data_IF_762936195668
#
_entry.id   IF_762936195668
#
_cell.length_a   1.000
_cell.length_b   1.000
_cell.length_c   1.000
_cell.angle_alpha   90.00
_cell.angle_beta   90.00
_cell.angle_gamma   90.00
#
_symmetry.space_group_name_H-M   'P 1'
#
loop_
_entity.id
_entity.type
_entity.pdbx_description
1 polymer ?
#
# COMPACT_ATOMS: atom_id res chain seq x y z
N UNK A 1 5.99 4.62 8.92
CA UNK A 1 7.22 5.37 9.19
C UNK A 1 8.05 5.20 7.45
N UNK A 2 8.44 3.66 7.45
CA UNK A 2 8.83 3.34 6.07
C UNK A 2 8.19 4.11 4.50
N UNK A 3 7.16 4.26 4.64
CA UNK A 3 6.39 3.96 3.53
C UNK A 3 6.35 5.96 3.32
N UNK A 4 6.59 6.20 4.44
CA UNK A 4 6.69 7.89 4.31
C UNK A 4 7.67 8.46 3.57
N UNK A 5 8.98 7.14 3.93
CA UNK A 5 10.04 8.23 2.62
C UNK A 5 10.55 7.43 1.74
N UNK A 6 9.67 6.40 1.28
CA UNK A 6 9.89 5.36 0.27
C UNK A 6 8.99 6.12 -0.81
N UNK A 7 7.83 7.05 -0.64
CA UNK A 7 6.71 7.20 -1.62
C UNK A 7 6.98 9.40 -1.59
N UNK A 8 7.85 9.55 -0.26
CA UNK A 8 7.93 11.53 -0.52
C UNK A 8 8.93 11.51 -1.80
N UNK A 9 10.08 10.96 -1.77
CA UNK A 9 11.66 10.80 -2.65
C UNK A 9 10.84 10.86 -3.94
N UNK A 10 9.92 10.51 -4.61
CA UNK A 10 9.46 10.58 -5.53
C UNK A 10 8.09 11.84 -6.19
N UNK A 11 8.00 12.46 -5.07
CA UNK A 11 7.11 13.64 -4.57
C UNK A 11 8.44 15.12 -4.94
N UNK A 12 9.29 14.85 -4.21
CA UNK A 12 10.22 15.96 -4.16
C UNK A 12 11.11 16.01 -6.01
N UNK A 13 11.40 14.66 -6.16
CA UNK A 13 12.03 14.84 -7.57
C UNK A 13 10.92 15.10 -9.04
N UNK A 14 9.93 15.20 -8.56
CA UNK A 14 8.93 15.57 -9.45
C UNK A 14 8.58 14.09 -10.36
N UNK A 15 8.77 12.99 -10.13
CA UNK A 15 9.09 11.72 -11.08
C UNK A 15 7.72 11.03 -10.27
N UNK A 16 6.80 10.47 -12.11
CA UNK A 16 5.29 9.71 -12.08
C UNK A 16 6.01 8.46 -10.93
N UNK A 17 4.77 8.01 -9.91
CA UNK A 17 4.85 6.90 -9.16
C UNK A 17 3.67 6.29 -8.63
N UNK A 18 3.43 4.59 -9.00
CA UNK A 18 2.36 4.28 -8.97
C UNK A 18 2.57 2.51 -7.89
N UNK A 19 1.27 2.07 -7.51
CA UNK A 19 1.77 1.06 -6.95
C UNK A 19 0.72 -0.07 -7.37
N UNK A 20 1.13 -1.51 -7.80
CA UNK A 20 0.31 -2.53 -7.97
C UNK A 20 0.61 -3.44 -7.01
N UNK A 21 -0.61 -3.85 -6.20
CA UNK A 21 -1.10 -5.13 -5.29
C UNK A 21 -0.25 -6.90 -6.00
N UNK A 22 0.79 -7.04 -5.40
CA UNK A 22 1.54 -8.32 -6.24
C UNK A 22 1.13 -9.94 -5.22
N UNK A 23 1.00 -9.35 -4.10
CA UNK A 23 0.93 -10.73 -3.01
C UNK A 23 0.12 -10.00 -2.14
N UNK A 24 -0.06 -11.24 -1.13
CA UNK A 24 -0.73 -10.76 0.43
C UNK A 24 0.52 -11.54 1.20
N UNK A 25 -0.25 -11.12 2.74
CA UNK A 25 1.29 -11.67 3.68
C UNK A 25 0.58 -13.17 3.98
N UNK A 26 1.51 -13.59 3.82
CA UNK A 26 1.79 -14.76 4.32
C UNK A 26 2.11 -15.39 5.63
N UNK A 27 1.94 -16.87 6.54
CA UNK A 27 2.17 -16.90 7.38
C UNK A 27 3.97 -17.14 7.62
N UNK A 28 4.04 -17.16 5.99
CA UNK A 28 5.52 -17.84 6.05
C UNK A 28 6.62 -16.41 6.13
N UNK A 29 5.68 -15.29 6.00
CA UNK A 29 6.33 -14.10 6.30
C UNK A 29 6.41 -13.26 7.94
N UNK A 30 5.55 -13.99 8.29
CA UNK A 30 5.23 -13.77 9.90
C UNK A 30 6.15 -15.21 10.46
N UNK A 31 6.86 -15.57 9.82
CA UNK A 31 7.49 -16.35 10.96
C UNK A 31 8.77 -15.94 11.40
N UNK A 32 9.27 -15.17 10.54
CA UNK A 32 10.55 -14.37 10.77
C UNK A 32 10.57 -12.83 11.66
N UNK A 33 10.94 -12.77 12.24
CA UNK A 33 10.46 -11.33 13.41
C UNK A 33 10.80 -10.79 12.00
N UNK A 34 10.02 -9.49 11.91
CA UNK A 34 10.17 -7.98 11.03
C UNK A 34 11.45 -7.48 11.51
N UNK A 35 12.23 -7.19 10.88
CA UNK A 35 13.92 -6.25 11.15
C UNK A 35 13.72 -4.65 10.43
N UNK A 36 13.24 -4.22 11.51
CA UNK A 36 12.91 -2.85 10.50
C UNK A 36 14.23 -1.68 10.33
N UNK A 37 15.20 -2.47 10.75
CA UNK A 37 16.40 -1.29 10.40
C UNK A 37 16.49 -0.12 10.92
N UNK A 38 15.52 0.22 11.84
CA UNK A 38 15.58 1.34 12.29
C UNK A 38 15.74 1.85 13.59
N UNK A 39 17.26 3.09 13.58
CA UNK A 39 17.64 2.78 14.39
C UNK A 39 17.06 3.43 16.06
N UNK A 40 16.08 4.35 15.80
CA UNK A 40 14.48 4.91 16.72
C UNK A 40 13.96 4.01 17.31
N UNK A 41 14.42 3.84 18.85
CA UNK A 41 13.88 2.87 18.82
C UNK A 41 11.94 2.66 19.24
N UNK A 42 11.62 3.83 19.50
CA UNK A 42 10.00 4.39 19.52
C UNK A 42 9.56 3.67 18.07
N UNK A 43 10.07 4.16 17.27
CA UNK A 43 9.85 4.13 15.76
C UNK A 43 10.13 2.43 15.70
N UNK A 44 11.25 2.16 15.44
CA UNK A 44 11.07 0.55 15.37
C UNK A 44 9.62 -0.13 15.85
N UNK A 45 9.28 0.18 17.72
CA UNK A 45 8.64 -0.18 18.07
C UNK A 45 7.22 -0.14 17.52
N UNK A 46 6.96 1.02 17.12
CA UNK A 46 5.59 1.56 16.16
C UNK A 46 5.15 0.40 14.87
N UNK A 47 6.42 0.70 14.66
CA UNK A 47 6.41 0.06 12.52
C UNK A 47 6.15 -1.44 13.37
N UNK A 48 6.87 -2.28 14.32
CA UNK A 48 6.63 -3.34 14.37
C UNK A 48 5.05 -3.73 15.11
N UNK A 49 4.52 -2.84 15.75
CA UNK A 49 3.49 -3.21 15.93
C UNK A 49 2.17 -3.18 14.91
N UNK A 50 2.68 -1.65 14.01
CA UNK A 50 1.59 -1.63 13.34
C UNK A 50 1.65 -3.38 12.01
N UNK A 51 2.78 -3.88 12.22
CA UNK A 51 2.67 -5.07 11.36
C UNK A 51 2.21 -5.94 12.10
N UNK A 52 1.59 -6.00 13.65
CA UNK A 52 1.29 -7.34 14.02
C UNK A 52 -0.04 -7.56 13.06
N UNK A 53 -0.54 -9.02 13.31
CA UNK A 53 -1.47 -9.42 12.85
C UNK A 53 -2.05 -8.83 11.40
N UNK A 54 -1.26 -8.48 10.56
CA UNK A 54 -0.66 -8.75 9.20
C UNK A 54 -1.76 -9.61 8.20
N UNK A 55 -1.57 -11.01 8.73
CA UNK A 55 -2.05 -11.91 7.69
C UNK A 55 -2.87 -12.00 6.79
N UNK A 56 -2.53 -12.58 5.49
CA UNK A 56 -3.77 -11.87 4.51
C UNK A 56 -3.79 -10.43 3.72
N UNK A 57 -3.19 -9.33 4.73
CA UNK A 57 -2.99 -8.35 4.26
C UNK A 57 -2.49 -7.98 2.56
N UNK A 58 -2.77 -7.30 1.63
CA UNK A 58 -2.25 -6.69 0.70
C UNK A 58 -0.23 -6.37 0.94
N UNK A 59 0.40 -6.92 0.26
CA UNK A 59 1.32 -6.84 -0.48
C UNK A 59 2.11 -5.74 -1.68
N UNK A 60 2.30 -4.23 -1.83
CA UNK A 60 1.93 -3.69 -2.94
C UNK A 60 3.69 -3.43 -3.39
N UNK A 61 4.50 -3.39 -5.01
CA UNK A 61 5.13 -2.80 -4.98
C UNK A 61 5.03 -1.50 -5.87
N UNK A 62 6.14 -0.29 -5.47
CA UNK A 62 6.12 0.55 -5.86
C UNK A 62 6.62 0.91 -6.71
N UNK A 63 6.61 1.22 -8.50
CA UNK A 63 7.15 1.61 -9.08
C UNK A 63 7.21 2.96 -9.63
N UNK A 64 8.84 3.47 -10.36
CA UNK A 64 8.68 4.90 -10.92
C UNK A 64 8.93 4.98 -12.25
N UNK A 65 9.41 5.41 -12.93
CA UNK A 65 9.42 5.92 -14.03
C UNK A 65 10.16 7.98 -13.75
N UNK A 66 11.16 7.70 -15.18
CA UNK A 66 11.72 9.37 -15.24
C UNK A 66 10.37 10.45 -15.15
N UNK A 67 10.74 11.36 -15.39
CA UNK A 67 9.81 12.75 -15.98
C UNK A 67 9.30 12.46 -17.26
N UNK A 68 8.17 12.85 -17.11
CA UNK A 68 6.80 13.02 -18.42
C UNK A 68 7.53 11.11 -18.84
N UNK A 69 7.54 10.37 -18.10
CA UNK A 69 7.33 8.97 -18.92
C UNK A 69 5.98 8.29 -18.29
N UNK A 70 4.94 8.87 -17.90
CA UNK A 70 3.73 8.33 -17.57
C UNK A 70 3.34 7.20 -17.73
N UNK A 71 2.80 6.89 -19.47
CA UNK A 71 2.43 5.70 -19.84
C UNK A 71 3.68 4.84 -19.72
N UNK A 72 5.01 4.82 -19.65
CA UNK A 72 6.30 3.89 -19.40
C UNK A 72 5.68 3.51 -17.62
N UNK A 73 5.38 3.93 -16.92
CA UNK A 73 5.18 3.60 -15.84
C UNK A 73 3.97 2.76 -16.10
N UNK A 74 2.95 3.05 -16.53
CA UNK A 74 1.58 2.43 -16.49
C UNK A 74 1.63 1.46 -17.29
N UNK A 75 2.47 1.15 -18.14
CA UNK A 75 3.05 -0.12 -19.06
C UNK A 75 3.11 -0.74 -18.23
N UNK A 76 4.43 -0.42 -17.33
CA UNK A 76 5.15 -1.73 -16.51
C UNK A 76 4.23 -2.20 -15.49
N UNK A 77 3.15 -1.27 -14.53
CA UNK A 77 2.09 -1.29 -13.83
C UNK A 77 1.65 -2.62 -14.53
N UNK A 78 0.75 -2.59 -15.67
CA UNK A 78 -0.14 -2.94 -16.27
C UNK A 78 0.60 -4.60 -17.11
N UNK A 79 1.88 -5.06 -17.25
CA UNK A 79 2.54 -6.17 -17.03
C UNK A 79 2.94 -7.03 -15.95
N UNK A 80 2.91 -6.04 -15.10
CA UNK A 80 3.33 -6.49 -13.26
C UNK A 80 2.13 -7.46 -12.90
N UNK A 81 0.70 -6.43 -13.24
CA UNK A 81 -0.46 -6.75 -13.07
C UNK A 81 -0.77 -8.24 -13.88
N UNK A 82 -0.72 -8.24 -14.71
CA UNK A 82 -0.58 -9.82 -15.42
C UNK A 82 0.34 -10.67 -14.93
N UNK A 83 1.28 -10.33 -15.25
CA UNK A 83 2.08 -11.18 -14.62
C UNK A 83 1.95 -12.08 -12.67
N UNK A 84 1.92 -11.02 -12.03
CA UNK A 84 1.62 -11.51 -10.53
C UNK A 84 -0.33 -11.07 -10.66
N UNK A 85 -1.38 -11.70 -10.58
CA UNK A 85 -2.41 -11.10 -11.01
C UNK A 85 -2.72 -11.18 -8.89
N UNK A 86 -3.38 -9.67 -8.69
CA UNK A 86 -3.35 -9.56 -7.28
C UNK A 86 -3.98 -10.75 -6.58
N UNK A 87 -3.91 -10.90 -5.19
CA UNK A 87 -4.77 -11.73 -4.51
C UNK A 87 -5.83 -11.15 -3.83
N UNK A 88 -6.94 -11.65 -5.32
CA UNK A 88 -8.09 -10.92 -4.73
C UNK A 88 -7.69 -9.28 -5.65
N UNK A 89 -9.19 -9.45 -6.69
CA UNK A 89 -9.04 -7.68 -7.06
C UNK A 89 -9.52 -7.10 -5.83
N UNK A 90 -8.10 -5.64 -5.61
CA UNK A 90 -8.15 -4.77 -5.14
C UNK A 90 -9.13 -3.96 -4.66
N UNK A 91 -9.71 -3.53 -6.07
CA UNK A 91 -10.94 -2.95 -6.50
C UNK A 91 -11.95 -3.33 -5.79
N UNK A 92 -12.08 -4.73 -6.13
CA UNK A 92 -13.23 -5.98 -5.25
C UNK A 92 -13.21 -6.07 -3.95
N UNK A 93 -12.45 -6.15 -3.50
CA UNK A 93 -12.60 -6.20 -1.93
C UNK A 93 -13.37 -4.70 -0.97
N UNK A 94 -14.49 -5.76 -0.49
CA UNK A 94 -15.27 -4.63 0.37
C UNK A 94 -14.89 -4.92 1.51
N UNK A 95 -13.59 -3.76 1.76
CA UNK A 95 -13.20 -3.59 3.82
C UNK A 95 -14.06 -3.03 3.96
N UNK A 96 -14.40 -3.60 5.19
CA UNK A 96 -15.30 -2.75 6.30
C UNK A 96 -14.56 -1.95 6.74
N UNK A 97 -15.19 -0.55 6.98
CA UNK A 97 -14.60 0.30 7.36
C UNK A 97 -14.58 0.20 8.53
N UNK A 98 -12.96 0.21 8.90
CA UNK A 98 -13.14 0.25 10.59
C UNK A 98 -12.64 1.44 10.74
N UNK A 99 -14.45 1.95 11.83
CA UNK A 99 -14.50 3.07 12.25
C UNK A 99 -14.10 3.59 13.22
N UNK A 100 -13.46 4.72 14.02
CA UNK A 100 -13.48 4.68 15.44
C UNK A 100 -14.73 5.09 16.36
N UNK A 101 -14.99 5.07 17.20
CA UNK A 101 -16.66 4.85 17.92
C UNK A 101 -16.85 6.57 18.39
N UNK A 102 -15.68 7.40 18.19
CA UNK A 102 -15.99 8.83 18.09
C UNK A 102 -15.63 9.73 16.43
N UNK A 103 -15.42 8.77 15.45
CA UNK A 103 -15.56 8.86 14.13
C UNK A 103 -17.34 9.09 13.98
N UNK A 104 -17.87 10.03 13.45
CA UNK A 104 -18.87 10.56 13.53
C UNK A 104 -19.62 9.55 12.44
N UNK A 105 -20.83 10.17 12.44
CA UNK A 105 -21.85 9.72 11.20
C UNK A 105 -21.12 9.18 9.63
N UNK A 106 -21.62 8.42 9.08
CA UNK A 106 -21.07 8.11 7.41
C UNK A 106 -21.54 9.10 6.79
N UNK A 107 -20.35 9.41 5.80
CA UNK A 107 -21.23 10.32 5.00
C UNK A 107 -22.07 10.04 3.85
N UNK A 108 -23.40 10.68 3.94
CA UNK A 108 -24.48 10.09 2.83
C UNK A 108 -24.29 9.99 1.51
N UNK A 109 -24.16 8.66 0.90
CA UNK A 109 -23.64 8.76 -0.21
C UNK A 109 -24.03 9.71 -0.97
N UNK A 110 -23.45 10.59 -1.86
CA UNK A 110 -23.75 11.44 -2.79
C UNK A 110 -24.57 10.48 -3.80
N UNK A 111 -26.10 10.93 -4.08
CA UNK A 111 -26.85 10.35 -4.80
C UNK A 111 -26.42 11.05 -6.27
N UNK A 112 -25.47 9.83 -7.18
CA UNK A 112 -25.45 10.25 -8.13
C UNK A 112 -26.56 11.39 -9.06
N UNK A 113 -26.54 12.58 -9.30
CA UNK A 113 -27.05 13.68 -9.89
C UNK A 113 -26.02 13.86 -11.08
N UNK A 114 -26.33 13.38 -11.84
CA UNK A 114 -26.60 13.47 -13.51
C UNK A 114 -26.21 12.32 -14.16
#
# INVERSE_FOLDING_TARGET
>A
AQTTISTRIFNILDMPAGVVTVTSVQETDLKEPYETGIENPRISRMVTRAAEDSLGLPVALQLTALPWREELCLRVMTELERALPPPGAHHALAPEPRRSPTLGAAPVPLQARL
#
